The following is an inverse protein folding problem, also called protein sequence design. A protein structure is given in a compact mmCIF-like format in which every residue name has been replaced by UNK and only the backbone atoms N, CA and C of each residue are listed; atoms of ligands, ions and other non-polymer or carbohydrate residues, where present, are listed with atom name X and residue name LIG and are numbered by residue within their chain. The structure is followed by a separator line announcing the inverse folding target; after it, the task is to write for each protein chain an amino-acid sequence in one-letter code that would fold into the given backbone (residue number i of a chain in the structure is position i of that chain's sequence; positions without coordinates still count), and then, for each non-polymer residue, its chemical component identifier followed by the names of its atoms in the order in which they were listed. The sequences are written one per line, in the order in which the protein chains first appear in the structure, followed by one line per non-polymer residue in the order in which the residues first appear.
data_IF_012447844972
#
_entry.id   IF_012447844972
#
_cell.length_a   1.000
_cell.length_b   1.000
_cell.length_c   1.000
_cell.angle_alpha   90.00
_cell.angle_beta   90.00
_cell.angle_gamma   90.00
#
_symmetry.space_group_name_H-M   'P 1'
#
loop_
_entity.id
_entity.type
_entity.pdbx_description
1 polymer ?
#
# COMPACT_ATOMS: atom_id res chain seq x y z
N UNK A 1 -11.06 -7.94 26.35
CA UNK A 1 -11.09 -6.58 25.49
C UNK A 1 -10.71 -5.14 26.17
N UNK A 2 -9.92 -4.55 25.05
CA UNK A 2 -9.01 -3.28 25.98
C UNK A 2 -9.79 -2.23 25.76
N UNK A 3 -9.59 -1.05 26.44
CA UNK A 3 -9.92 0.35 26.12
C UNK A 3 -8.92 1.09 25.35
N UNK A 4 -8.93 1.03 24.04
CA UNK A 4 -8.01 1.17 23.62
C UNK A 4 -7.82 3.24 23.48
N UNK A 5 -8.62 3.60 24.84
CA UNK A 5 -8.18 5.13 25.01
C UNK A 5 -7.00 5.38 25.08
N UNK A 6 -6.08 4.27 25.97
CA UNK A 6 -4.64 4.13 26.61
C UNK A 6 -3.63 3.89 25.23
N UNK A 7 -4.24 3.91 24.22
CA UNK A 7 -3.50 3.38 22.46
C UNK A 7 -3.23 4.91 22.25
N UNK A 8 -3.29 6.12 22.50
CA UNK A 8 -3.32 7.40 21.74
C UNK A 8 -2.02 7.27 20.87
N UNK A 9 -2.12 7.74 19.34
CA UNK A 9 -1.60 7.67 18.08
C UNK A 9 -1.36 6.21 17.41
N UNK A 10 -2.11 5.09 17.81
CA UNK A 10 -2.00 3.99 17.43
C UNK A 10 -2.84 4.02 15.92
N UNK A 11 -2.32 3.36 14.62
CA UNK A 11 -2.90 3.06 13.67
C UNK A 11 -4.19 2.06 13.34
N UNK A 12 -5.07 1.87 13.47
CA UNK A 12 -6.34 0.81 13.80
C UNK A 12 -6.55 0.35 12.14
N UNK A 13 -6.71 -1.25 12.08
CA UNK A 13 -7.59 -1.87 11.60
C UNK A 13 -8.84 -1.64 11.41
N UNK A 14 -9.66 -1.56 11.01
CA UNK A 14 -11.06 -1.12 10.89
C UNK A 14 -11.98 -2.57 10.43
N UNK A 15 -12.64 -3.70 11.14
CA UNK A 15 -13.25 -4.60 10.81
C UNK A 15 -14.83 -4.69 10.44
N UNK A 16 -15.47 -4.22 11.19
CA UNK A 16 -16.61 -4.21 11.60
C UNK A 16 -17.07 -3.34 11.89
N UNK A 17 -18.53 -2.60 11.63
CA UNK A 17 -19.06 -1.37 12.35
C UNK A 17 -20.07 -1.41 12.64
N UNK A 18 -21.00 -1.00 14.05
CA UNK A 18 -22.28 -1.36 14.19
C UNK A 18 -22.73 0.57 15.18
N UNK A 19 -23.69 0.36 15.13
CA UNK A 19 -24.83 1.65 15.77
C UNK A 19 -25.32 1.82 17.45
N UNK A 20 -24.68 2.08 18.45
CA UNK A 20 -25.65 1.83 19.54
C UNK A 20 -25.79 3.42 19.82
N UNK A 21 -27.16 3.87 20.37
CA UNK A 21 -27.61 5.43 20.95
C UNK A 21 -27.06 6.56 20.12
N UNK A 22 -27.30 6.11 18.77
CA UNK A 22 -27.47 7.36 17.74
C UNK A 22 -25.57 7.40 17.45
N UNK A 23 -25.54 6.87 18.27
CA UNK A 23 -22.90 6.85 18.00
C UNK A 23 -22.59 5.41 16.92
N UNK A 24 -22.04 5.69 15.78
CA UNK A 24 -20.94 4.44 15.48
C UNK A 24 -20.09 3.75 15.81
N UNK A 25 -19.51 2.68 16.58
CA UNK A 25 -18.32 2.38 16.68
C UNK A 25 -18.14 1.45 15.96
N UNK A 26 -16.45 1.50 15.82
CA UNK A 26 -15.45 -0.01 15.00
C UNK A 26 -14.91 -0.62 16.18
N UNK A 27 -15.12 -2.07 15.56
CA UNK A 27 -14.41 -3.38 15.56
C UNK A 27 -12.52 -2.78 14.98
N UNK A 28 -11.92 -2.79 16.38
CA UNK A 28 -10.45 -1.97 15.55
C UNK A 28 -9.73 -3.24 15.90
N UNK A 29 -8.45 -3.81 14.86
CA UNK A 29 -7.32 -4.02 15.57
C UNK A 29 -6.22 -3.49 15.21
N UNK A 30 -5.24 -3.63 15.71
CA UNK A 30 -3.71 -3.18 16.02
C UNK A 30 -2.48 -3.49 17.06
N UNK A 31 -1.24 -3.98 17.06
CA UNK A 31 -0.53 -4.27 17.94
C UNK A 31 -0.95 -5.03 18.45
N UNK A 32 -1.79 -5.86 18.13
CA UNK A 32 -2.08 -7.11 19.09
C UNK A 32 -2.71 -7.29 20.19
N UNK A 33 -3.42 -6.10 19.61
CA UNK A 33 -4.75 -5.38 20.48
C UNK A 33 -6.12 -5.47 19.85
N UNK A 34 -7.15 -5.84 20.59
CA UNK A 34 -8.44 -5.34 19.48
C UNK A 34 -9.73 -3.86 20.60
N UNK A 35 -10.73 -4.30 20.12
CA UNK A 35 -11.23 -3.58 21.21
C UNK A 35 -12.21 -2.36 20.06
N UNK A 36 -13.21 -1.81 20.87
CA UNK A 36 -14.56 -1.15 20.05
C UNK A 36 -14.14 0.51 20.15
N UNK A 37 -13.74 1.47 19.39
CA UNK A 37 -13.17 2.92 19.48
C UNK A 37 -15.00 3.55 18.49
N UNK A 38 -15.21 4.64 19.52
CA UNK A 38 -16.03 5.86 19.00
C UNK A 38 -16.08 6.02 17.62
N UNK A 39 -16.20 6.35 16.21
CA UNK A 39 -15.82 6.78 15.16
C UNK A 39 -15.12 8.28 15.39
N UNK A 40 -16.01 9.00 16.10
CA UNK A 40 -14.89 10.25 16.73
C UNK A 40 -13.69 10.57 16.82
N UNK A 41 -13.17 9.07 18.03
CA UNK A 41 -11.57 9.07 18.09
C UNK A 41 -10.55 8.36 17.28
N UNK A 42 -11.22 8.46 15.69
CA UNK A 42 -10.20 7.80 14.77
C UNK A 42 -10.78 8.55 13.71
N UNK A 43 -9.54 8.70 12.53
CA UNK A 43 -9.42 9.85 11.29
C UNK A 43 -8.99 8.25 10.12
N UNK A 44 -10.02 8.39 9.32
CA UNK A 44 -9.42 7.54 7.83
C UNK A 44 -8.08 8.09 7.39
N UNK A 45 -7.01 7.06 7.30
CA UNK A 45 -6.07 7.09 6.76
C UNK A 45 -6.60 7.21 4.84
N UNK A 46 -6.69 8.55 4.51
CA UNK A 46 -6.96 8.94 2.65
C UNK A 46 -5.88 8.78 2.32
N UNK A 47 -6.00 7.69 1.17
CA UNK A 47 -4.49 7.82 0.16
C UNK A 47 -4.73 9.00 -0.91
N UNK A 48 -3.22 9.81 -0.94
CA UNK A 48 -3.66 10.62 -2.27
C UNK A 48 -3.69 9.96 -3.60
N UNK A 49 -4.73 10.14 -4.84
CA UNK A 49 -4.24 9.66 -6.08
C UNK A 49 -2.75 10.28 -6.78
N UNK A 50 -2.00 8.90 -7.22
CA UNK A 50 -0.44 9.39 -7.52
C UNK A 50 -0.30 10.61 -8.88
N UNK A 51 -1.57 10.46 -9.84
CA UNK A 51 -1.27 11.78 -10.67
C UNK A 51 -1.30 13.30 -10.04
N UNK A 52 -1.68 13.39 -8.30
CA UNK A 52 -1.68 14.43 -8.00
C UNK A 52 0.01 15.46 -7.88
N UNK A 53 0.88 14.50 -7.72
CA UNK A 53 2.35 14.52 -7.18
C UNK A 53 2.90 15.37 -8.42
N UNK A 54 2.92 16.43 -8.55
CA UNK A 54 4.03 17.14 -9.76
C UNK A 54 5.44 16.96 -9.81
N UNK A 55 6.28 16.19 -8.48
CA UNK A 55 7.18 15.94 -8.67
C UNK A 55 8.15 14.88 -7.64
N UNK A 56 9.33 14.38 -7.61
CA UNK A 56 9.53 13.29 -6.77
C UNK A 56 9.57 13.38 -5.59
N UNK A 57 9.85 15.02 -5.25
CA UNK A 57 10.58 15.68 -3.46
C UNK A 57 8.72 15.37 -3.28
N UNK A 58 8.07 15.61 -4.11
CA UNK A 58 6.43 15.89 -3.81
C UNK A 58 6.09 15.07 -3.17
N UNK A 59 6.24 13.44 -4.05
CA UNK A 59 5.84 12.23 -3.51
C UNK A 59 6.30 11.50 -2.50
N UNK A 60 7.92 11.78 -2.45
CA UNK A 60 9.22 11.33 -1.19
C UNK A 60 8.52 12.27 0.15
N UNK A 61 8.07 13.11 0.02
CA UNK A 61 7.28 13.76 1.24
C UNK A 61 6.37 12.78 1.70
N UNK A 62 5.54 12.79 0.40
CA UNK A 62 3.85 12.14 0.92
C UNK A 62 4.07 10.71 1.50
N UNK A 63 5.34 9.83 1.22
CA UNK A 63 5.41 8.87 1.33
C UNK A 63 6.08 8.71 3.04
N UNK A 64 6.84 9.79 3.22
CA UNK A 64 7.54 9.56 4.47
C UNK A 64 6.80 10.48 5.90
N UNK A 65 5.83 10.85 5.53
CA UNK A 65 4.69 12.09 6.30
C UNK A 65 3.71 11.10 6.47
N UNK A 66 3.03 10.68 5.59
CA UNK A 66 1.68 10.79 5.44
C UNK A 66 1.17 9.69 6.14
N UNK A 67 -0.13 9.00 7.00
CA UNK A 67 -0.51 8.24 7.97
C UNK A 67 -1.39 6.70 6.58
N UNK A 68 -1.47 7.22 5.92
CA UNK A 68 -1.37 6.27 4.58
C UNK A 68 -0.66 5.27 4.10
N UNK A 69 0.71 5.82 4.31
CA UNK A 69 1.47 5.40 3.38
C UNK A 69 2.58 4.28 4.49
N UNK A 70 1.70 4.12 5.50
CA UNK A 70 2.93 3.28 6.59
C UNK A 70 3.36 1.91 5.83
N UNK A 71 2.74 0.79 4.85
CA UNK A 71 2.79 -0.25 4.43
C UNK A 71 4.05 0.36 2.94
N UNK A 72 3.51 1.22 2.38
CA UNK A 72 4.91 2.06 1.91
C UNK A 72 6.30 2.45 2.20
N UNK A 73 6.20 2.71 3.55
CA UNK A 73 7.64 2.68 4.00
C UNK A 73 8.57 1.48 4.52
N UNK A 74 7.50 0.91 5.01
CA UNK A 74 8.02 -0.95 5.31
C UNK A 74 8.89 -1.36 4.14
N UNK A 75 7.60 -1.40 2.99
CA UNK A 75 8.33 -2.21 2.23
C UNK A 75 9.28 -0.88 1.88
N UNK A 76 9.78 -0.16 1.53
CA UNK A 76 10.72 0.84 1.20
C UNK A 76 12.05 0.63 1.76
N UNK A 77 12.37 -0.03 3.50
CA UNK A 77 13.56 0.01 4.35
C UNK A 77 14.27 -1.47 3.43
N UNK A 78 13.49 -2.26 2.35
CA UNK A 78 14.17 -3.15 1.60
C UNK A 78 14.79 -2.48 0.47
N UNK A 79 15.02 -1.56 -0.05
CA UNK A 79 15.49 -0.53 -1.00
C UNK A 79 16.02 0.56 -0.79
N UNK A 80 17.36 0.39 -0.12
CA UNK A 80 17.93 1.45 0.58
C UNK A 80 18.90 2.16 -0.55
N UNK A 81 18.89 3.26 -0.06
CA UNK A 81 19.44 4.31 -1.36
C UNK A 81 18.71 4.84 -2.29
N UNK A 82 17.60 3.77 -2.62
CA UNK A 82 17.32 3.81 -3.88
C UNK A 82 16.50 5.67 -4.05
N UNK A 83 16.19 5.99 -4.97
CA UNK A 83 15.77 7.35 -5.76
C UNK A 83 14.38 6.85 -5.95
N UNK A 84 13.33 7.43 -5.42
CA UNK A 84 12.26 7.14 -5.79
C UNK A 84 11.81 7.83 -7.22
N UNK A 85 10.84 7.40 -7.89
CA UNK A 85 10.48 8.19 -9.45
C UNK A 85 9.07 8.38 -9.25
N UNK A 86 8.20 9.21 -9.15
CA UNK A 86 7.14 9.51 -9.75
C UNK A 86 6.44 9.45 -10.60
N UNK A 87 7.69 9.52 -11.73
CA UNK A 87 7.05 9.03 -13.04
C UNK A 87 6.68 8.02 -12.76
N UNK A 88 7.64 6.46 -12.97
CA UNK A 88 7.88 5.40 -12.69
C UNK A 88 6.71 4.61 -11.88
N UNK A 89 6.69 5.41 -10.80
CA UNK A 89 5.25 5.03 -9.82
C UNK A 89 4.19 5.19 -11.00
N UNK A 90 3.84 6.17 -11.14
CA UNK A 90 2.78 6.71 -12.03
C UNK A 90 2.36 5.32 -13.02
N UNK A 91 3.52 5.53 -14.07
CA UNK A 91 3.63 4.32 -14.97
C UNK A 91 3.40 2.72 -14.55
N UNK A 92 4.07 2.41 -13.09
CA UNK A 92 3.66 0.75 -12.86
C UNK A 92 2.20 0.87 -12.25
N UNK A 93 1.57 2.07 -11.64
CA UNK A 93 0.27 2.15 -11.25
C UNK A 93 -0.92 1.91 -12.08
N UNK A 94 0.17 2.45 -13.33
CA UNK A 94 -1.52 2.01 -14.86
C UNK A 94 -2.09 3.45 -15.25
N UNK A 95 -1.26 4.68 -14.30
CA UNK A 95 -2.01 5.67 -14.67
C UNK A 95 -2.16 6.04 -16.03
N UNK A 96 -3.46 6.91 -16.40
CA UNK A 96 -3.71 7.70 -17.51
C UNK A 96 -2.47 9.41 -18.02
N UNK A 97 -2.49 8.90 -19.58
CA UNK A 97 -1.62 10.24 -19.59
C UNK A 97 -2.49 11.27 -20.07
N UNK A 98 -2.57 12.42 -18.94
CA UNK A 98 -3.26 13.59 -19.31
C UNK A 98 -4.87 13.77 -18.57
N UNK A 99 -5.13 13.91 -17.83
CA UNK A 99 -6.71 14.00 -16.93
C UNK A 99 -7.97 14.57 -18.13
N UNK A 100 -7.85 14.61 -19.05
CA UNK A 100 -8.56 14.65 -20.07
C UNK A 100 -8.97 13.54 -21.18
N UNK A 101 -9.91 13.59 -21.83
CA UNK A 101 -10.98 12.38 -22.29
C UNK A 101 -9.41 10.96 -22.79
N UNK A 102 -9.59 10.37 -21.95
CA UNK A 102 -8.72 9.33 -21.84
C UNK A 102 -8.88 8.37 -23.21
N UNK A 103 -7.60 8.28 -23.58
CA UNK A 103 -6.96 7.13 -24.90
C UNK A 103 -6.19 6.13 -24.67
N UNK A 104 -5.06 6.35 -23.48
CA UNK A 104 -3.51 5.99 -23.36
C UNK A 104 -3.18 5.40 -22.00
N UNK A 105 -2.62 4.22 -21.43
CA UNK A 105 -2.17 4.03 -19.67
C UNK A 105 -0.74 4.52 -20.17
N UNK A 106 -0.30 5.18 -19.36
CA UNK A 106 1.21 5.45 -19.09
C UNK A 106 1.72 4.15 -19.13
N UNK A 107 2.53 3.89 -19.94
CA UNK A 107 3.98 2.61 -20.30
C UNK A 107 5.09 3.00 -19.59
N UNK A 108 5.35 1.55 -19.25
CA UNK A 108 7.52 2.17 -18.71
C UNK A 108 8.46 2.27 -20.10
N UNK A 109 7.80 2.41 -21.40
CA UNK A 109 8.31 2.00 -22.62
C UNK A 109 9.49 3.38 -23.10
N UNK A 110 9.55 4.14 -21.73
CA UNK A 110 10.87 5.36 -22.01
C UNK A 110 11.66 5.04 -21.12
N UNK A 111 11.73 4.20 -20.15
CA UNK A 111 13.21 3.32 -19.66
C UNK A 111 13.51 2.00 -20.76
N UNK A 112 14.74 2.14 -20.67
CA UNK A 112 15.75 1.16 -21.32
C UNK A 112 15.68 0.15 -21.01
N UNK A 113 15.47 -0.70 -19.46
CA UNK A 113 15.42 -1.55 -18.96
C UNK A 113 14.24 -1.33 -17.59
N UNK A 114 13.33 -2.41 -17.48
CA UNK A 114 12.10 -2.50 -16.41
C UNK A 114 12.07 -3.99 -16.10
N UNK A 115 12.14 -3.82 -14.62
CA UNK A 115 12.02 -4.65 -13.94
C UNK A 115 10.41 -4.85 -12.97
N UNK A 116 9.50 -5.48 -13.35
CA UNK A 116 8.29 -5.47 -12.67
C UNK A 116 8.65 -6.49 -11.82
N UNK A 117 8.71 -5.72 -10.36
CA UNK A 117 8.92 -6.60 -9.01
C UNK A 117 7.16 -6.65 -8.75
N UNK A 118 6.00 -5.80 -8.96
CA UNK A 118 4.88 -6.16 -8.92
C UNK A 118 4.20 -7.70 -9.07
N UNK A 119 4.68 -8.22 -10.07
CA UNK A 119 4.41 -9.28 -11.08
C UNK A 119 5.26 -10.56 -10.09
N UNK A 120 6.55 -10.57 -9.62
CA UNK A 120 6.65 -11.69 -8.92
C UNK A 120 6.05 -12.27 -7.73
N UNK A 121 5.97 -13.20 -8.16
CA UNK A 121 5.45 -14.43 -7.33
C UNK A 121 6.31 -15.23 -6.98
N UNK A 122 5.60 -15.99 -5.77
CA UNK A 122 5.95 -17.34 -4.98
C UNK A 122 5.08 -18.40 -5.07
N UNK A 123 5.48 -20.04 -5.03
CA UNK A 123 4.43 -20.58 -4.56
C UNK A 123 4.40 -21.02 -2.77
N UNK A 124 3.30 -21.17 -2.95
CA UNK A 124 2.79 -21.66 -1.22
C UNK A 124 1.79 -23.04 -1.36
N UNK A 125 2.02 -23.51 -0.35
CA UNK A 125 1.10 -24.74 0.02
C UNK A 125 0.26 -24.66 0.67
N UNK A 126 -1.13 -24.91 0.46
CA UNK A 126 -2.31 -24.67 1.12
C UNK A 126 -2.46 -25.69 2.37
N UNK A 127 -2.75 -25.67 3.92
CA UNK A 127 -2.81 -26.88 4.46
C UNK A 127 -3.66 -28.08 4.11
N UNK A 128 -4.11 -28.16 2.67
CA UNK A 128 -4.82 -29.52 2.04
C UNK A 128 -3.88 -29.94 0.85
N UNK A 129 -2.95 -29.37 0.49
CA UNK A 129 -2.15 -29.56 0.15
C UNK A 129 -1.60 -29.22 -1.04
N UNK A 130 -3.04 -28.60 -2.00
CA UNK A 130 -2.76 -27.84 -3.23
C UNK A 130 -1.83 -26.30 -2.92
N UNK A 131 -1.07 -26.02 -3.98
CA UNK A 131 0.13 -25.45 -4.37
C UNK A 131 -0.91 -24.04 -5.22
N UNK A 132 -0.62 -22.81 -4.93
CA UNK A 132 -1.03 -21.54 -5.32
C UNK A 132 -0.03 -20.11 -5.58
N UNK A 133 -0.07 -19.89 -6.62
CA UNK A 133 0.85 -18.69 -6.41
C UNK A 133 0.33 -17.44 -6.00
N UNK A 134 1.06 -16.53 -5.21
CA UNK A 134 0.63 -15.18 -4.25
C UNK A 134 1.80 -14.20 -5.24
N UNK A 135 1.46 -13.00 -5.97
CA UNK A 135 1.84 -12.32 -6.53
C UNK A 135 2.30 -10.99 -5.69
N UNK A 136 3.50 -9.90 -5.59
CA UNK A 136 3.54 -9.31 -4.74
C UNK A 136 2.01 -8.02 -4.81
N UNK A 137 0.94 -7.96 -5.61
CA UNK A 137 0.53 -7.30 -5.77
C UNK A 137 -0.92 -8.14 -5.08
N UNK A 138 -1.04 -9.33 -4.97
CA UNK A 138 -2.03 -9.99 -4.11
C UNK A 138 -1.58 -9.49 -2.31
N UNK A 139 -0.66 -9.43 -2.14
CA UNK A 139 0.47 -9.54 -0.69
C UNK A 139 -0.34 -8.02 -0.61
N UNK A 140 0.11 -7.32 -1.64
CA UNK A 140 -0.32 -5.53 -1.02
C UNK A 140 -1.89 -5.42 -1.50
N UNK A 141 -2.51 -5.74 -2.00
CA UNK A 141 -4.41 -6.10 -1.83
C UNK A 141 -4.53 -6.33 -0.70
N UNK A 142 -4.48 -7.06 0.18
CA UNK A 142 -5.29 -7.95 1.22
C UNK A 142 -4.29 -7.77 2.38
N UNK A 143 -4.14 -6.20 2.82
CA UNK A 143 -3.85 -6.14 4.41
C UNK A 143 -4.53 -6.04 5.60
N UNK A 144 -6.21 -7.15 5.17
CA UNK A 144 -6.74 -6.90 6.56
C UNK A 144 -7.05 -7.58 7.40
N UNK A 145 -5.64 -8.33 7.69
CA UNK A 145 -5.91 -9.58 8.40
C UNK A 145 -4.46 -9.42 9.31
N UNK A 146 -3.58 -8.92 8.84
CA UNK A 146 -2.23 -8.60 9.22
C UNK A 146 -1.40 -7.75 9.28
N UNK A 147 0.09 -7.11 9.89
CA UNK A 147 0.49 -5.94 10.35
C UNK A 147 1.32 -5.39 8.57
N UNK A 148 1.69 -4.07 9.10
CA UNK A 148 2.20 -3.58 7.43
C UNK A 148 3.31 -4.46 7.50
N UNK A 149 4.12 -4.67 8.65
CA UNK A 149 5.32 -4.80 8.63
C UNK A 149 5.46 -6.37 8.49
N UNK A 150 4.54 -7.31 9.09
CA UNK A 150 4.01 -8.09 7.96
C UNK A 150 4.07 -8.51 6.64
N UNK A 151 3.14 -7.89 6.34
CA UNK A 151 3.17 -7.64 4.55
C UNK A 151 4.00 -7.43 3.80
N UNK A 152 5.47 -6.19 4.61
CA UNK A 152 5.84 -6.08 3.94
C UNK A 152 7.08 -6.96 3.97
N UNK A 153 7.37 -8.04 4.84
CA UNK A 153 8.30 -8.75 4.98
C UNK A 153 8.25 -10.48 4.23
N UNK A 154 6.82 -10.63 4.01
CA UNK A 154 6.38 -11.37 2.86
C UNK A 154 6.49 -10.91 1.67
N UNK A 155 6.29 -9.43 1.25
CA UNK A 155 7.24 -8.94 -0.36
C UNK A 155 8.58 -9.00 0.09
N UNK A 156 9.27 -9.00 0.85
CA UNK A 156 10.64 -9.09 0.80
C UNK A 156 10.99 -10.61 0.55
N UNK A 157 10.08 -11.48 1.45
CA UNK A 157 10.36 -12.54 1.59
C UNK A 157 10.10 -13.40 -0.27
N UNK A 158 9.06 -12.81 -1.09
CA UNK A 158 9.03 -13.08 -2.67
C UNK A 158 10.20 -12.21 -3.73
N UNK A 159 10.58 -11.19 -3.11
CA UNK A 159 11.69 -10.75 -3.33
C UNK A 159 13.14 -11.48 -3.91
N UNK A 160 12.96 -12.02 -2.33
CA UNK A 160 14.61 -12.39 -1.74
C UNK A 160 14.43 -14.36 -2.81
N UNK A 161 12.90 -14.82 -3.14
CA UNK A 161 12.52 -16.63 -3.52
C UNK A 161 13.40 -15.99 -5.42
N UNK A 162 12.78 -14.83 -5.56
CA UNK A 162 13.14 -14.34 -7.08
C UNK A 162 14.27 -13.75 -7.43
N UNK A 163 15.24 -13.77 -6.54
CA UNK A 163 16.81 -13.68 -6.69
C UNK A 163 17.23 -12.13 -6.08
N UNK A 164 15.97 -11.64 -6.37
CA UNK A 164 16.26 -9.73 -6.04
C UNK A 164 16.45 -9.90 -4.21
N UNK A 165 17.83 -10.22 -3.82
CA UNK A 165 18.38 -9.95 -2.42
C UNK A 165 18.87 -8.66 -2.20
N UNK A 166 19.09 -8.12 -1.03
CA UNK A 166 19.47 -6.53 -0.68
C UNK A 166 21.20 -6.41 -1.92
N UNK A 167 21.58 -7.35 -1.35
CA UNK A 167 23.04 -7.39 -2.34
C UNK A 167 22.54 -6.74 -3.93
N UNK A 168 21.82 -7.87 -4.82
CA UNK A 168 21.03 -7.40 -5.67
C UNK A 168 20.82 -6.60 -5.98
N UNK A 169 19.29 -5.85 -5.04
CA UNK A 169 18.82 -4.30 -5.18
C UNK A 169 20.25 -3.24 -5.37
N UNK A 170 20.57 -3.19 -4.22
CA UNK A 170 21.98 -2.58 -4.17
C UNK A 170 22.78 -2.23 -5.20
N UNK A 171 22.97 -2.90 -5.85
CA UNK A 171 23.73 -3.30 -7.36
C UNK A 171 22.94 -2.69 -8.43
N UNK A 172 21.54 -3.13 -8.77
CA UNK A 172 20.88 -2.47 -9.58
C UNK A 172 20.91 -0.59 -9.50
N UNK A 173 21.10 -0.32 -7.77
CA UNK A 173 20.22 1.06 -7.41
C UNK A 173 21.92 1.58 -8.16
N UNK A 174 22.91 1.48 -8.06
CA UNK A 174 24.22 1.89 -8.21
C UNK A 174 24.46 1.85 -9.88
N UNK A 175 24.16 1.03 -10.33
CA UNK A 175 23.63 0.91 -11.90
C UNK A 175 22.53 1.71 -12.53
N UNK A 176 22.02 3.23 -11.28
CA UNK A 176 21.67 3.73 -11.88
C UNK A 176 19.92 3.63 -11.69
N UNK A 177 19.53 2.28 -11.48
CA UNK A 177 17.90 2.08 -11.74
C UNK A 177 17.32 2.87 -10.35
N UNK A 178 16.35 3.56 -10.85
CA UNK A 178 15.31 4.96 -10.11
C UNK A 178 14.42 3.35 -9.26
N UNK A 179 13.90 3.69 -8.32
CA UNK A 179 12.32 3.06 -7.80
C UNK A 179 11.04 3.57 -7.88
N UNK A 180 10.05 3.17 -8.23
CA UNK A 180 8.60 2.91 -8.87
C UNK A 180 8.38 2.72 -7.75
N UNK A 181 7.47 3.45 -6.88
CA UNK A 181 6.65 2.61 -5.83
C UNK A 181 5.04 3.13 -5.85
N UNK A 182 4.11 2.74 -5.63
CA UNK A 182 2.97 3.21 -4.97
C UNK A 182 1.85 2.35 -4.51
N UNK A 183 1.64 2.08 -3.59
CA UNK A 183 0.83 1.14 -2.80
C UNK A 183 -0.59 2.07 -1.93
N UNK A 184 -1.74 1.74 -2.27
CA UNK A 184 -2.65 2.64 -1.42
C UNK A 184 -3.23 1.22 -0.81
N UNK A 185 -2.66 0.13 -0.30
CA UNK A 185 -3.10 -0.56 0.95
C UNK A 185 -4.19 -0.81 1.76
N UNK A 186 -5.84 -0.71 0.72
CA UNK A 186 -6.73 -0.86 1.26
C UNK A 186 -7.74 0.89 1.89
N UNK A 187 -6.91 1.88 1.56
CA UNK A 187 -7.01 2.67 2.14
C UNK A 187 -8.33 3.43 1.00
N UNK A 188 -8.74 4.10 2.06
CA UNK A 188 -10.40 5.03 1.21
C UNK A 188 -8.97 6.43 0.16
N UNK A 189 -9.86 6.61 -1.05
CA UNK A 189 -9.48 7.52 -1.65
C UNK A 189 -10.41 9.11 -1.48
N UNK A 190 -11.23 8.45 -0.67
CA UNK A 190 -12.09 9.97 -0.15
C UNK A 190 -12.81 9.53 1.51
N UNK A 191 -12.95 10.90 2.18
CA UNK A 191 -14.15 10.78 2.87
C UNK A 191 -15.37 11.76 2.30
N UNK A 192 -16.29 10.88 2.89
CA UNK A 192 -17.67 11.91 2.20
C UNK A 192 -18.17 13.30 3.52
N UNK A 193 -18.58 14.00 3.16
CA UNK A 193 -19.03 15.46 3.96
C UNK A 193 -19.46 14.90 5.33
N UNK A 194 -20.41 14.08 5.04
CA UNK A 194 -21.26 13.42 6.48
C UNK A 194 -20.39 12.49 6.95
N UNK A 195 -20.20 12.19 8.44
CA UNK A 195 -19.21 11.40 8.70
C UNK A 195 -19.25 10.13 8.96
N UNK A 196 -18.38 9.41 8.11
CA UNK A 196 -18.28 8.10 8.76
C UNK A 196 -19.18 7.20 7.73
N UNK A 197 -18.82 6.32 7.28
CA UNK A 197 -19.80 5.55 7.22
C UNK A 197 -20.26 4.52 7.67
N UNK A 198 -21.61 4.16 8.59
CA UNK A 198 -22.49 3.37 9.05
C UNK A 198 -22.01 1.83 9.18
N UNK A 199 -21.75 1.30 7.64
CA UNK A 199 -21.34 0.08 7.06
C UNK A 199 -19.67 0.38 6.49
N UNK A 200 -18.89 -0.03 7.07
CA UNK A 200 -17.77 0.01 6.48
C UNK A 200 -18.00 -0.66 5.23
N UNK A 201 -17.64 -0.41 4.07
CA UNK A 201 -17.73 -0.72 2.28
C UNK A 201 -16.12 -0.40 2.23
N UNK A 202 -15.17 -1.57 2.69
CA UNK A 202 -14.04 -1.50 2.37
C UNK A 202 -13.47 -1.14 0.61
N UNK A 203 -14.87 -1.76 0.13
CA UNK A 203 -14.56 -1.57 -1.07
C UNK A 203 -15.08 -0.44 -2.54
N UNK A 204 -15.85 0.67 -1.51
CA UNK A 204 -16.54 1.54 -1.78
C UNK A 204 -15.49 2.87 -2.64
N UNK A 205 -14.93 3.22 -3.31
CA UNK A 205 -13.82 4.08 -3.44
C UNK A 205 -12.56 3.96 -3.54
N UNK A 206 -12.44 2.65 -3.47
CA UNK A 206 -11.04 2.19 -2.99
C UNK A 206 -10.52 1.68 -4.13
N UNK A 207 -9.48 2.34 -5.06
CA UNK A 207 -8.75 1.59 -5.10
C UNK A 207 -7.16 0.70 -5.09
N UNK A 208 -7.66 -0.64 -4.81
CA UNK A 208 -6.79 -1.43 -5.16
C UNK A 208 -5.82 -1.36 -5.82
N UNK A 209 -4.65 -0.67 -6.33
CA UNK A 209 -3.85 -0.39 -7.30
C UNK A 209 -2.43 -0.70 -6.52
N UNK A 210 -1.47 -1.42 -6.31
CA UNK A 210 0.03 -0.95 -6.04
C UNK A 210 1.03 -1.26 -7.47
N UNK A 211 2.15 -1.12 -6.92
CA UNK A 211 3.12 -0.86 -7.89
C UNK A 211 4.33 -1.01 -7.28
N UNK A 212 5.80 -1.68 -7.76
CA UNK A 212 6.93 -1.86 -7.36
C UNK A 212 7.42 -2.75 -8.43
N UNK A 213 8.52 -1.21 -8.70
CA UNK A 213 9.10 -1.48 -10.37
C UNK A 213 10.92 -0.75 -9.81
N UNK A 214 11.29 -1.80 -11.05
CA UNK A 214 12.92 -0.84 -10.93
C UNK A 214 13.26 -0.46 -12.33
N UNK A 215 13.42 0.62 -12.75
CA UNK A 215 13.98 1.08 -14.23
C UNK A 215 14.90 1.94 -13.97
N UNK A 216 15.80 1.83 -15.29
CA UNK A 216 17.18 3.20 -15.20
C UNK A 216 16.42 3.36 -17.43
#
# INVERSE_FOLDING_TARGET
MYNIKNYQYTSWYAQKSFKRNGKVYYKVTGNKVSGYVWHGYVTPAISKRISTFKSDSSYIKYLNTDKSQKLSRAVLKYFPNAKVSVDLSRRGAGQFVDNKPITKAMTTSNYKHVINLTALSHDLKTSYGSTYSETILNTLDFPVTTTNAAVAKTVNSILIKNGYTQAKISNLIKQGYKLGIYINGGTGISAGKQGYPWTINTNAGTMNNAALFLAK
#
